data_IF_180158436645
#
_entry.id   IF_180158436645
#
_cell.length_a   1.000
_cell.length_b   1.000
_cell.length_c   1.000
_cell.angle_alpha   90.00
_cell.angle_beta   90.00
_cell.angle_gamma   90.00
#
_symmetry.space_group_name_H-M   'P 1'
#
loop_
_entity.id
_entity.type
_entity.pdbx_description
1 polymer ?
#
# COMPACT_ATOMS: atom_id res chain seq x y z
N UNK A 1 -5.38 2.23 1.07
CA UNK A 1 -6.64 1.63 1.12
C UNK A 1 -7.85 2.80 2.06
N UNK A 2 -8.95 3.46 1.81
CA UNK A 2 -9.08 3.95 2.61
C UNK A 2 -10.24 2.91 3.78
N UNK A 3 -9.97 3.35 5.08
CA UNK A 3 -10.52 2.52 6.48
C UNK A 3 -11.99 2.05 5.87
N UNK A 4 -12.40 0.85 5.87
CA UNK A 4 -13.69 0.69 5.84
C UNK A 4 -14.34 -0.66 6.75
N UNK A 5 -14.09 0.06 7.89
CA UNK A 5 -14.87 -0.43 9.51
C UNK A 5 -15.94 -1.13 9.42
N UNK A 6 -16.29 -2.02 9.62
CA UNK A 6 -17.50 -3.14 9.73
C UNK A 6 -18.22 -2.72 10.93
N UNK A 7 -19.00 -2.18 10.61
CA UNK A 7 -19.81 -1.79 12.21
C UNK A 7 -20.19 -2.65 13.30
N UNK A 8 -19.91 -2.42 14.45
CA UNK A 8 -20.47 -3.52 15.50
C UNK A 8 -22.37 -2.77 16.01
N UNK A 9 -22.66 -3.91 15.83
CA UNK A 9 -24.38 -3.52 16.23
C UNK A 9 -24.60 -4.85 17.43
N UNK A 10 -25.75 -4.52 18.11
CA UNK A 10 -26.45 -4.90 18.84
C UNK A 10 -27.00 -5.84 19.05
N UNK A 11 -27.38 -7.16 18.82
CA UNK A 11 -27.81 -8.32 17.77
C UNK A 11 -27.01 -8.72 17.18
N UNK A 12 -25.95 -8.89 16.52
CA UNK A 12 -24.63 -9.33 16.08
C UNK A 12 -24.48 -10.82 16.45
N UNK A 13 -24.53 -11.98 15.83
CA UNK A 13 -23.95 -13.03 16.13
C UNK A 13 -22.29 -13.22 16.83
N UNK A 14 -21.85 -13.42 17.62
CA UNK A 14 -20.63 -13.86 18.58
C UNK A 14 -19.59 -14.34 17.31
N UNK A 15 -19.61 -15.04 16.28
CA UNK A 15 -18.94 -15.27 15.28
C UNK A 15 -18.93 -13.98 13.98
N UNK A 16 -19.74 -13.35 13.51
CA UNK A 16 -19.79 -12.44 13.04
C UNK A 16 -19.01 -11.35 13.60
N UNK A 17 -19.40 -11.25 14.96
CA UNK A 17 -19.05 -9.88 15.77
C UNK A 17 -16.96 -9.75 15.83
N UNK A 18 -16.40 -11.34 15.87
CA UNK A 18 -15.11 -11.43 16.05
C UNK A 18 -14.70 -11.30 15.01
N UNK A 19 -15.18 -11.76 13.68
CA UNK A 19 -14.77 -11.70 12.63
C UNK A 19 -14.59 -10.19 11.86
N UNK A 20 -15.53 -9.18 12.26
CA UNK A 20 -15.47 -8.14 11.82
C UNK A 20 -14.56 -7.31 13.48
N UNK A 21 -14.47 -7.25 14.00
CA UNK A 21 -13.35 -7.05 14.85
C UNK A 21 -11.78 -7.46 14.47
N UNK A 22 -11.73 -8.44 14.10
CA UNK A 22 -10.38 -8.82 13.61
C UNK A 22 -10.07 -8.37 12.17
N UNK A 23 -11.42 -8.28 11.36
CA UNK A 23 -11.04 -7.92 9.88
C UNK A 23 -10.73 -5.99 9.92
N UNK A 24 -11.35 -5.31 11.21
CA UNK A 24 -11.28 -3.74 11.27
C UNK A 24 -9.49 -3.67 11.93
N UNK A 25 -8.90 -4.54 13.04
CA UNK A 25 -8.03 -4.22 13.59
C UNK A 25 -6.75 -4.60 12.41
N UNK A 26 -7.39 -5.78 11.36
CA UNK A 26 -6.03 -5.74 10.42
C UNK A 26 -6.17 -4.62 9.54
N UNK A 27 -7.03 -4.02 9.02
CA UNK A 27 -7.02 -2.75 8.75
C UNK A 27 -6.51 -1.72 8.91
N UNK A 28 -6.62 -0.98 10.18
CA UNK A 28 -6.06 -0.27 11.23
C UNK A 28 -4.45 -0.55 11.66
N UNK A 29 -3.83 -2.07 11.29
CA UNK A 29 -2.63 -1.55 11.17
C UNK A 29 -1.90 -1.52 9.98
N UNK A 30 -2.70 -2.45 8.88
CA UNK A 30 -2.22 -1.85 7.55
C UNK A 30 -1.91 -0.50 7.08
N UNK A 31 -3.10 0.42 7.81
CA UNK A 31 -3.02 2.14 7.48
C UNK A 31 -2.12 2.69 8.71
N UNK A 32 -1.77 2.31 9.35
CA UNK A 32 -0.89 2.60 10.15
C UNK A 32 0.68 2.37 9.45
N UNK A 33 0.94 1.68 8.91
CA UNK A 33 2.06 0.97 8.35
C UNK A 33 2.03 2.09 7.06
N UNK A 34 0.88 1.83 5.87
CA UNK A 34 1.52 2.82 5.01
C UNK A 34 0.44 4.11 4.61
N UNK A 35 1.68 5.11 4.89
CA UNK A 35 1.08 6.43 3.59
C UNK A 35 0.87 6.34 2.85
N UNK A 36 -0.35 7.25 1.77
CA UNK A 36 -0.82 7.01 0.47
C UNK A 36 -0.67 8.60 0.32
N UNK A 37 0.29 9.65 -0.76
CA UNK A 37 -0.32 11.13 -0.76
C UNK A 37 -0.52 10.51 -1.98
N UNK A 38 -1.98 11.40 -2.62
CA UNK A 38 -2.53 11.60 -3.36
C UNK A 38 -2.40 12.63 -4.47
N UNK A 39 -2.38 13.29 -5.16
CA UNK A 39 -2.28 14.47 -6.59
C UNK A 39 -4.02 14.58 -6.57
N UNK A 40 -3.84 15.88 -7.10
CA UNK A 40 -5.54 16.76 -7.18
C UNK A 40 -6.10 15.77 -8.11
N UNK A 41 -5.79 14.87 -8.89
CA UNK A 41 -6.70 13.68 -10.10
C UNK A 41 -6.76 12.51 -9.07
N UNK A 42 -6.53 12.59 -7.54
CA UNK A 42 -6.71 11.30 -6.96
C UNK A 42 -5.55 9.65 -7.32
N UNK A 43 -4.94 10.38 -8.26
CA UNK A 43 -3.82 9.36 -8.03
C UNK A 43 -2.34 9.34 -7.48
N UNK A 44 -2.27 7.98 -6.99
CA UNK A 44 -0.97 8.17 -6.00
C UNK A 44 0.15 8.74 -6.73
N UNK A 45 0.68 9.64 -5.62
CA UNK A 45 2.11 10.90 -5.74
C UNK A 45 3.29 9.98 -5.24
N UNK A 46 2.75 9.78 -3.92
CA UNK A 46 3.88 9.10 -2.91
C UNK A 46 3.26 7.62 -1.97
N UNK A 47 4.34 7.07 -1.59
CA UNK A 47 3.43 5.81 -0.90
C UNK A 47 4.63 5.40 0.13
N UNK A 48 4.15 5.79 1.38
CA UNK A 48 5.65 5.36 2.64
C UNK A 48 4.79 4.43 2.91
N UNK A 49 5.65 3.22 3.46
CA UNK A 49 5.63 2.21 3.92
C UNK A 49 5.57 0.90 3.14
N UNK A 50 4.15 -0.43 3.28
CA UNK A 50 4.26 -1.30 2.70
C UNK A 50 3.76 -1.13 1.14
N UNK A 51 4.43 -1.40 0.16
CA UNK A 51 4.10 -1.52 -1.21
C UNK A 51 4.02 -3.20 -1.82
N UNK A 52 3.92 -2.95 -3.15
CA UNK A 52 3.52 -4.54 -3.59
C UNK A 52 3.83 -5.58 -2.93
N UNK A 53 3.48 -6.95 -2.87
CA UNK A 53 4.28 -8.30 -2.76
C UNK A 53 4.84 -7.88 -0.91
N UNK A 54 4.19 -7.21 0.09
CA UNK A 54 4.50 -7.19 1.30
C UNK A 54 5.73 -6.59 1.73
N UNK A 55 6.82 -5.83 0.79
CA UNK A 55 7.78 -5.25 0.88
C UNK A 55 7.77 -3.79 1.46
N UNK A 56 8.66 -2.58 2.09
CA UNK A 56 8.72 -2.03 2.47
C UNK A 56 9.71 -1.22 1.81
N UNK A 57 8.93 0.07 1.55
CA UNK A 57 10.08 1.28 0.63
C UNK A 57 9.16 2.43 0.52
N UNK A 58 9.77 3.61 0.20
CA UNK A 58 9.12 5.08 -0.46
C UNK A 58 9.09 4.45 -1.90
N UNK A 59 7.62 4.71 -2.64
CA UNK A 59 7.55 4.79 -3.98
C UNK A 59 7.21 5.91 -4.67
N UNK A 60 7.69 6.76 -5.43
CA UNK A 60 7.51 7.64 -6.36
C UNK A 60 6.25 7.74 -7.41
N UNK A 61 6.01 8.17 -7.75
CA UNK A 61 4.90 7.83 -8.92
C UNK A 61 4.91 9.48 -10.16
N UNK A 62 4.69 8.99 -11.30
CA UNK A 62 4.52 9.74 -12.18
C UNK A 62 2.76 10.26 -12.15
N UNK A 63 2.79 11.36 -13.22
CA UNK A 63 1.35 11.77 -12.81
C UNK A 63 0.44 11.49 -13.46
N UNK A 64 0.70 10.42 -14.25
CA UNK A 64 -0.30 8.94 -14.36
C UNK A 64 -0.54 8.41 -13.46
N UNK A 65 0.38 8.08 -12.51
CA UNK A 65 -0.13 6.68 -11.40
C UNK A 65 0.81 5.43 -11.59
N UNK A 66 2.00 5.61 -12.62
CA UNK A 66 2.76 5.09 -12.75
C UNK A 66 3.69 4.66 -11.92
N UNK A 67 4.29 3.45 -10.53
CA UNK A 67 5.50 3.81 -10.11
C UNK A 67 7.18 4.03 -10.73
N UNK A 68 7.31 5.07 -10.41
CA UNK A 68 8.63 5.38 -11.27
C UNK A 68 9.91 5.51 -9.90
N UNK A 69 9.94 5.87 -9.07
CA UNK A 69 10.92 5.80 -8.01
C UNK A 69 10.67 4.57 -7.16
N UNK A 70 11.48 4.04 -6.62
CA UNK A 70 10.95 2.97 -5.55
C UNK A 70 12.72 3.35 -5.09
N UNK A 71 12.42 3.61 -3.61
CA UNK A 71 13.25 3.23 -2.54
C UNK A 71 13.16 2.35 -1.29
N UNK A 72 13.92 1.22 -1.21
CA UNK A 72 13.17 0.71 -0.42
C UNK A 72 14.04 -1.19 -1.08
N UNK A 73 12.89 -2.06 -0.15
CA UNK A 73 13.41 -3.77 -0.50
C UNK A 73 12.56 -4.15 -1.96
N UNK A 74 13.79 -4.17 -2.62
CA UNK A 74 13.21 -4.98 -4.02
C UNK A 74 12.27 -6.18 -3.99
N UNK A 75 11.25 -6.13 -4.92
CA UNK A 75 10.22 -7.34 -5.30
C UNK A 75 10.91 -8.66 -5.10
N UNK A 76 11.80 -8.69 -6.06
CA UNK A 76 11.97 -10.17 -6.27
C UNK A 76 12.77 -11.00 -5.15
N UNK A 77 13.98 -10.00 -5.02
CA UNK A 77 14.93 -10.63 -3.78
C UNK A 77 15.01 -9.96 -2.49
N UNK A 78 14.33 -8.64 -2.56
CA UNK A 78 14.62 -8.21 -1.09
C UNK A 78 15.83 -7.07 -0.90
N UNK A 79 17.06 -7.32 -1.94
CA UNK A 79 17.69 -6.47 -2.08
C UNK A 79 17.34 -5.02 -1.71
N UNK A 80 18.10 -3.91 -0.51
CA UNK A 80 17.88 -3.07 -0.23
C UNK A 80 18.33 -1.58 -1.28
N UNK A 81 17.70 -1.01 -2.07
CA UNK A 81 18.47 -0.08 -2.87
C UNK A 81 17.37 1.39 -3.06
N UNK A 82 18.15 2.10 -4.27
CA UNK A 82 17.09 3.19 -4.82
C UNK A 82 17.30 2.93 -6.44
N UNK A 83 16.17 2.70 -6.69
CA UNK A 83 15.92 2.32 -8.18
C UNK A 83 14.43 3.42 -9.09
N UNK A 84 15.06 3.91 -10.37
CA UNK A 84 14.63 4.76 -10.87
C UNK A 84 14.22 4.44 -12.14
N UNK A 85 12.97 4.34 -12.71
CA UNK A 85 12.79 4.22 -14.12
C UNK A 85 12.91 4.88 -15.08
N UNK A 86 12.98 4.75 -16.21
CA UNK A 86 12.17 5.62 -17.36
C UNK A 86 11.03 6.71 -17.48
N UNK A 87 10.45 7.45 -17.74
CA UNK A 87 9.07 7.91 -17.75
C UNK A 87 8.39 6.85 -18.44
N UNK A 88 7.05 6.61 -17.27
CA UNK A 88 5.79 5.97 -17.82
C UNK A 88 6.17 4.05 -17.88
N UNK A 89 7.42 3.73 -17.16
CA UNK A 89 8.07 2.14 -16.66
C UNK A 89 7.63 2.09 -15.71
N UNK A 90 7.25 1.19 -15.27
CA UNK A 90 6.46 0.86 -14.12
C UNK A 90 7.91 0.06 -13.27
N UNK A 91 8.62 0.91 -12.25
CA UNK A 91 9.82 0.42 -11.70
C UNK A 91 9.73 -1.36 -10.89
N UNK A 92 8.47 -1.21 -10.27
CA UNK A 92 8.43 -2.17 -9.39
C UNK A 92 8.45 -3.16 -10.46
N UNK A 93 7.61 -3.33 -11.45
CA UNK A 93 7.53 -4.54 -12.45
C UNK A 93 8.92 -4.74 -13.24
N UNK A 94 9.86 -4.09 -13.36
CA UNK A 94 11.11 -3.73 -13.80
C UNK A 94 11.91 -4.94 -13.05
N UNK A 95 11.91 -4.72 -12.20
CA UNK A 95 12.35 -5.40 -10.72
C UNK A 95 11.75 -6.59 -10.34
N UNK A 96 10.69 -7.05 -11.21
CA UNK A 96 10.06 -8.27 -10.64
C UNK A 96 9.25 -8.74 -9.83
N UNK A 97 8.20 -7.59 -9.59
CA UNK A 97 7.71 -7.44 -8.87
C UNK A 97 5.75 -7.63 -9.20
#
# INVERSE_FOLDING_TARGET
>A
MSLSVIPLGPGMDSATRDNAINNNFRQIEAENRTKTIKNSEGKDQLTIGMYGNSRYGIVGYDLDGTPRILMGSAPSDGRIGIWVSKPGVNVIEELGG
#
